data_IF_584708975270
#
_entry.id   IF_584708975270
#
_cell.length_a   1.000
_cell.length_b   1.000
_cell.length_c   1.000
_cell.angle_alpha   90.00
_cell.angle_beta   90.00
_cell.angle_gamma   90.00
#
_symmetry.space_group_name_H-M   'P 1'
#
loop_
_entity.id
_entity.type
_entity.pdbx_description
1 polymer ?
#
# COMPACT_ATOMS: atom_id res chain seq x y z
N UNK A 1 6.67 0.43 -3.69
CA UNK A 1 6.20 0.50 -2.76
C UNK A 1 5.87 -0.76 -2.35
N UNK A 2 5.87 -1.89 -1.33
CA UNK A 2 5.09 -2.86 -0.55
C UNK A 2 4.24 -2.38 0.73
N UNK A 3 3.77 -4.05 0.87
CA UNK A 3 2.74 -3.85 2.22
C UNK A 3 3.63 -3.27 3.28
N UNK A 4 4.89 -4.08 3.60
CA UNK A 4 5.74 -3.73 4.53
C UNK A 4 6.00 -2.65 4.71
N UNK A 5 6.21 -1.36 3.15
CA UNK A 5 6.59 -0.38 3.74
C UNK A 5 5.44 0.72 4.24
N UNK A 6 4.30 0.12 3.59
CA UNK A 6 2.96 0.66 4.72
C UNK A 6 3.12 0.48 6.02
N UNK A 7 2.95 -1.17 6.46
CA UNK A 7 3.20 -0.92 7.72
C UNK A 7 4.38 -0.07 8.54
N UNK A 8 5.67 -0.02 8.50
CA UNK A 8 6.35 0.62 8.45
C UNK A 8 5.91 2.31 8.74
N UNK A 9 5.47 3.15 7.58
CA UNK A 9 4.73 3.54 7.73
C UNK A 9 3.41 4.40 8.41
N UNK A 10 2.92 3.64 8.61
CA UNK A 10 1.53 3.65 9.19
C UNK A 10 1.97 3.18 10.69
N UNK A 11 2.69 2.20 11.34
CA UNK A 11 3.42 2.23 12.53
C UNK A 11 2.31 1.16 12.72
N UNK A 12 1.84 -0.01 12.12
CA UNK A 12 0.68 -0.98 12.44
C UNK A 12 1.59 -2.24 12.47
N UNK A 13 1.28 -3.41 12.78
CA UNK A 13 1.60 -4.58 13.23
C UNK A 13 0.91 -5.59 12.40
N UNK A 14 -0.43 -5.12 12.00
CA UNK A 14 -1.24 -5.99 11.59
C UNK A 14 -2.19 -5.70 10.56
N UNK A 15 -2.79 -6.62 9.88
CA UNK A 15 -3.57 -6.32 8.53
C UNK A 15 -4.54 -5.37 8.97
N UNK A 16 -5.26 -6.00 10.36
CA UNK A 16 -6.29 -5.46 10.53
C UNK A 16 -6.39 -3.63 10.70
N UNK A 17 -5.59 -3.10 12.04
CA UNK A 17 -5.28 -2.34 12.02
C UNK A 17 -4.74 -1.39 10.73
N UNK A 18 -4.31 -1.73 9.59
CA UNK A 18 -3.72 -1.56 8.17
C UNK A 18 -5.07 -1.19 7.51
N UNK A 19 -6.01 -2.13 7.68
CA UNK A 19 -7.48 -2.10 7.24
C UNK A 19 -8.42 -0.97 7.65
N UNK A 20 -8.30 -1.06 8.78
CA UNK A 20 -8.80 0.28 9.70
C UNK A 20 -8.28 1.69 9.56
N UNK A 21 -7.12 1.69 9.09
CA UNK A 21 -6.67 2.77 8.93
C UNK A 21 -6.95 3.58 7.20
N UNK A 22 -6.41 2.49 6.56
CA UNK A 22 -6.72 3.08 5.32
C UNK A 22 -8.31 2.55 4.69
N UNK A 23 -8.78 2.03 5.83
CA UNK A 23 -10.34 1.67 5.15
C UNK A 23 -10.84 0.81 3.88
N UNK A 24 -9.73 0.02 4.24
CA UNK A 24 -9.86 -1.70 3.46
C UNK A 24 -10.02 -2.72 4.00
N UNK A 25 -10.79 -3.36 2.97
CA UNK A 25 -10.67 -4.68 3.76
C UNK A 25 -9.63 -5.85 4.14
N UNK A 26 -9.06 -6.97 4.97
CA UNK A 26 -8.39 -7.31 5.03
C UNK A 26 -7.66 -8.67 4.39
N UNK A 27 -8.55 -8.50 3.63
CA UNK A 27 -8.40 -9.76 2.34
C UNK A 27 -7.78 -9.12 1.11
N UNK A 28 -8.40 -7.96 1.05
CA UNK A 28 -7.83 -6.75 -0.34
C UNK A 28 -5.87 -6.73 0.19
N UNK A 29 -6.32 -6.33 1.68
CA UNK A 29 -4.55 -6.03 2.06
C UNK A 29 -3.90 -7.46 2.04
N UNK A 30 -4.48 -8.79 2.24
CA UNK A 30 -4.08 -9.77 2.42
C UNK A 30 -3.10 -10.29 0.62
N UNK A 31 -4.07 -9.77 -0.36
CA UNK A 31 -3.87 -9.61 -1.71
C UNK A 31 -2.82 -9.20 -2.20
N UNK A 32 -2.76 -7.79 -1.81
CA UNK A 32 -1.40 -6.90 -1.78
C UNK A 32 -0.31 -7.80 -1.57
N UNK A 33 -0.53 -8.40 -0.62
CA UNK A 33 0.96 -8.73 0.09
C UNK A 33 1.17 -10.15 -0.99
N UNK A 34 0.89 -10.68 -0.97
CA UNK A 34 0.82 -11.84 -1.90
C UNK A 34 1.30 -11.58 -3.58
N UNK A 35 0.32 -10.17 -3.99
CA UNK A 35 0.88 -10.33 -5.24
C UNK A 35 1.12 -9.09 -6.08
N UNK A 36 1.50 -8.36 -4.87
CA UNK A 36 1.76 -7.10 -5.17
C UNK A 36 0.62 -5.48 -5.20
N UNK A 37 0.64 -4.20 -4.52
CA UNK A 37 -0.35 -3.36 -4.33
C UNK A 37 -0.40 -2.98 -5.83
N UNK A 38 -2.01 -2.60 -6.40
CA UNK A 38 -1.96 -1.88 -7.54
C UNK A 38 -1.39 -0.77 -7.83
N UNK A 39 -1.00 -0.11 -9.06
CA UNK A 39 -0.58 0.94 -9.22
C UNK A 39 -1.44 2.38 -9.21
N UNK A 40 -2.44 1.95 -9.29
CA UNK A 40 -3.79 3.24 -9.38
C UNK A 40 -4.13 3.21 -7.53
N UNK A 41 -3.58 2.27 -6.48
CA UNK A 41 -3.50 2.33 -5.29
C UNK A 41 -2.02 2.80 -4.72
N UNK A 42 -0.80 2.50 -5.23
CA UNK A 42 -0.03 2.92 -5.34
C UNK A 42 0.48 4.55 -4.96
N UNK A 43 -0.28 5.03 -6.08
CA UNK A 43 -0.23 6.22 -6.73
C UNK A 43 -1.17 7.49 -5.56
N UNK A 44 -2.46 6.54 -4.65
CA UNK A 44 -3.21 7.43 -4.32
C UNK A 44 -2.28 7.34 -2.58
N UNK A 45 -2.01 5.97 -2.53
CA UNK A 45 -0.75 6.22 -0.93
C UNK A 45 0.15 7.12 -1.33
N UNK A 46 0.86 7.48 -2.32
CA UNK A 46 1.98 8.52 -2.48
C UNK A 46 1.39 10.10 -1.99
N UNK A 47 -0.01 10.30 -3.26
CA UNK A 47 -0.63 11.69 -2.54
C UNK A 47 -0.90 11.59 -1.40
N UNK A 48 -1.34 10.71 -0.44
CA UNK A 48 -2.26 10.66 1.13
C UNK A 48 -1.14 10.79 1.69
N UNK A 49 0.45 10.07 1.38
CA UNK A 49 1.58 10.30 2.31
C UNK A 49 2.54 11.35 1.82
N UNK A 50 2.09 12.48 0.85
CA UNK A 50 2.36 13.48 0.80
C UNK A 50 4.42 13.15 0.28
N UNK A 51 4.38 12.12 -0.72
CA UNK A 51 5.50 11.89 -1.19
C UNK A 51 6.54 10.64 -0.35
N UNK A 52 5.30 10.55 0.82
CA UNK A 52 6.57 9.39 1.68
C UNK A 52 7.06 8.15 1.36
N UNK A 53 5.85 7.88 0.70
CA UNK A 53 5.68 6.61 0.21
C UNK A 53 5.61 6.60 -1.26
N UNK A 54 6.89 5.85 -2.27
CA UNK A 54 7.40 6.45 -3.53
C UNK A 54 5.98 5.20 -4.35
N UNK A 55 5.42 5.21 -5.55
CA UNK A 55 4.84 4.28 -6.17
C UNK A 55 5.93 3.35 -7.14
N UNK A 56 5.88 2.32 -7.48
CA UNK A 56 6.74 1.75 -8.60
C UNK A 56 6.41 2.00 -10.27
N UNK A 57 6.71 3.54 -10.55
CA UNK A 57 6.15 3.91 -11.66
C UNK A 57 6.58 3.15 -13.02
N UNK A 58 7.92 2.15 -12.55
CA UNK A 58 8.70 1.29 -13.18
C UNK A 58 8.18 0.51 -13.82
N UNK A 59 6.78 0.14 -13.25
CA UNK A 59 6.23 -1.31 -14.56
C UNK A 59 5.59 -0.40 -15.82
N UNK A 60 6.14 -0.98 -16.49
CA UNK A 60 5.67 -0.85 -18.22
C UNK A 60 5.45 0.56 -18.63
N UNK A 61 5.66 1.51 -18.98
CA UNK A 61 5.85 2.12 -20.54
C UNK A 61 6.30 1.33 -21.79
N UNK A 62 5.66 0.21 -22.27
CA UNK A 62 6.13 -0.61 -23.41
C UNK A 62 5.42 0.28 -24.80
#
# INVERSE_FOLDING_TARGET
MNVNDLKSFYNCKTYREMSKILNISDVAIWKWNKNGIPLKRQALFQIQTNGALKADLKQNVA
#
